data_IF_911691173443
#
_entry.id   IF_911691173443
#
_cell.length_a   1.000
_cell.length_b   1.000
_cell.length_c   1.000
_cell.angle_alpha   90.00
_cell.angle_beta   90.00
_cell.angle_gamma   90.00
#
_symmetry.space_group_name_H-M   'P 1'
#
loop_
_entity.id
_entity.type
_entity.pdbx_description
1 polymer ?
#
# COMPACT_ATOMS: atom_id res chain seq x y z
N UNK A 1 -10.34 17.56 -15.61
CA UNK A 1 -9.21 17.75 -15.51
C UNK A 1 -7.99 17.49 -15.82
N UNK A 2 -7.30 16.62 -15.79
CA UNK A 2 -6.68 15.99 -15.82
C UNK A 2 -5.78 16.09 -17.51
N UNK A 3 -6.82 15.52 -18.54
CA UNK A 3 -6.78 15.97 -19.83
C UNK A 3 -6.07 17.44 -20.13
N UNK A 4 -6.36 18.03 -19.55
CA UNK A 4 -6.07 19.68 -20.03
C UNK A 4 -4.51 20.25 -19.38
N UNK A 5 -4.53 19.62 -18.10
CA UNK A 5 -3.99 19.46 -16.88
C UNK A 5 -2.10 18.66 -18.17
N UNK A 6 -2.34 17.36 -18.39
CA UNK A 6 -1.39 16.61 -19.19
C UNK A 6 -0.81 17.33 -20.46
N UNK A 7 -1.88 17.77 -21.57
CA UNK A 7 -1.66 18.98 -22.44
C UNK A 7 -0.77 20.03 -22.16
N UNK A 8 -1.05 20.61 -21.27
CA UNK A 8 -0.27 22.08 -20.73
C UNK A 8 1.16 21.39 -20.34
N UNK A 9 1.37 20.64 -19.67
CA UNK A 9 2.92 19.61 -18.92
C UNK A 9 3.12 19.74 -20.01
N UNK A 10 3.01 18.83 -21.16
CA UNK A 10 3.29 17.66 -22.05
C UNK A 10 4.19 18.97 -23.03
N UNK A 11 3.11 20.54 -23.09
CA UNK A 11 3.63 21.54 -24.21
C UNK A 11 5.18 21.74 -23.47
N UNK A 12 5.05 22.05 -22.43
CA UNK A 12 6.27 22.34 -21.39
C UNK A 12 7.91 21.45 -21.30
N UNK A 13 7.47 20.28 -22.04
CA UNK A 13 7.97 19.23 -21.65
C UNK A 13 8.05 18.06 -20.38
N UNK A 14 7.33 18.13 -19.75
CA UNK A 14 7.37 17.85 -18.62
C UNK A 14 6.40 16.57 -18.81
N UNK A 15 6.77 15.46 -17.90
CA UNK A 15 5.74 14.17 -18.00
C UNK A 15 4.70 14.26 -17.09
N UNK A 16 3.50 14.21 -16.45
CA UNK A 16 2.39 14.02 -15.68
C UNK A 16 2.50 12.54 -15.02
N UNK A 17 2.35 12.76 -13.86
CA UNK A 17 2.10 11.47 -12.65
C UNK A 17 1.11 11.40 -11.71
N UNK A 18 0.07 11.03 -12.00
CA UNK A 18 -0.81 10.99 -11.11
C UNK A 18 -1.21 10.13 -9.93
N UNK A 19 -1.78 9.98 -8.57
CA UNK A 19 -2.35 9.02 -7.48
C UNK A 19 -3.89 8.59 -7.65
N UNK A 20 -4.23 7.32 -7.95
CA UNK A 20 -5.42 7.15 -7.45
C UNK A 20 -5.57 6.42 -6.54
N UNK A 21 -6.99 6.66 -5.67
CA UNK A 21 -7.47 5.38 -5.04
C UNK A 21 -7.71 4.02 -5.49
N UNK A 22 -7.44 2.91 -4.26
CA UNK A 22 -7.77 2.02 -5.48
C UNK A 22 -8.74 1.10 -5.41
N UNK A 23 -9.72 1.35 -6.82
CA UNK A 23 -10.91 0.73 -7.11
C UNK A 23 -10.82 -0.73 -7.53
N UNK A 24 -11.56 -1.44 -7.45
CA UNK A 24 -12.34 -2.80 -7.78
C UNK A 24 -13.10 -2.69 -8.85
N UNK A 25 -13.53 -1.61 -9.07
CA UNK A 25 -14.34 -1.88 -10.54
C UNK A 25 -14.95 -0.41 -11.11
N UNK A 26 -15.88 -0.24 -12.14
CA UNK A 26 -15.91 1.25 -12.59
C UNK A 26 -16.92 1.65 -11.58
N UNK A 27 -18.07 0.90 -11.48
CA UNK A 27 -19.30 1.37 -10.66
C UNK A 27 -19.02 1.77 -9.07
N UNK A 28 -17.50 1.39 -8.05
CA UNK A 28 -17.53 1.80 -7.00
C UNK A 28 -17.11 3.32 -6.86
N UNK A 29 -18.12 3.55 -6.58
CA UNK A 29 -18.64 5.13 -6.01
C UNK A 29 -18.07 5.77 -4.46
N UNK A 30 -18.14 6.54 -3.94
CA UNK A 30 -17.87 7.01 -2.46
C UNK A 30 -16.74 7.98 -2.60
N UNK A 31 -16.96 9.31 -1.59
CA UNK A 31 -16.46 10.49 -1.39
C UNK A 31 -14.82 10.16 -2.16
N UNK A 32 -14.04 8.79 -1.49
CA UNK A 32 -12.24 8.76 -1.98
C UNK A 32 -12.34 7.82 -3.70
N UNK A 33 -13.86 7.75 -4.00
CA UNK A 33 -13.67 7.20 -5.53
C UNK A 33 -13.83 7.28 -6.47
N UNK A 34 -15.47 8.26 -6.64
CA UNK A 34 -16.04 8.95 -7.54
C UNK A 34 -15.21 10.00 -8.76
N UNK A 35 -14.40 10.43 -8.11
CA UNK A 35 -13.30 11.41 -8.90
C UNK A 35 -12.28 10.87 -9.20
N UNK A 36 -12.30 9.19 -9.15
CA UNK A 36 -10.69 8.89 -10.06
C UNK A 36 -11.12 8.04 -11.08
N UNK A 37 -11.24 8.55 -12.15
CA UNK A 37 -11.68 8.13 -13.36
C UNK A 37 -10.43 7.26 -14.21
N UNK A 38 -10.32 5.71 -14.14
CA UNK A 38 -9.16 5.17 -14.65
C UNK A 38 -8.52 5.47 -15.66
N UNK A 39 -9.87 4.85 -16.66
CA UNK A 39 -9.57 5.16 -18.16
C UNK A 39 -9.19 6.89 -18.20
N UNK A 40 -9.77 7.83 -17.91
CA UNK A 40 -9.11 9.12 -18.36
C UNK A 40 -7.92 9.39 -17.72
N UNK A 41 -7.51 8.51 -16.42
CA UNK A 41 -6.07 8.93 -15.93
C UNK A 41 -5.02 7.98 -16.81
N UNK A 42 -5.39 7.10 -17.05
CA UNK A 42 -4.39 5.77 -17.48
C UNK A 42 -4.55 6.30 -19.68
N UNK A 43 -5.61 6.98 -19.99
CA UNK A 43 -5.03 7.34 -21.39
C UNK A 43 -4.42 9.10 -21.51
N UNK A 44 -4.37 9.98 -20.31
CA UNK A 44 -3.50 10.86 -20.36
C UNK A 44 -2.37 11.35 -19.67
N UNK A 45 -2.19 10.49 -18.26
CA UNK A 45 -1.60 10.51 -17.86
C UNK A 45 -0.02 9.44 -18.55
N UNK A 46 1.32 9.63 -18.10
CA UNK A 46 2.50 9.27 -18.49
C UNK A 46 2.49 7.84 -17.57
N UNK A 47 2.44 8.42 -16.03
CA UNK A 47 2.22 7.12 -15.28
C UNK A 47 1.08 7.66 -14.07
N UNK A 48 0.56 6.68 -13.83
CA UNK A 48 -0.60 6.02 -12.42
C UNK A 48 -0.17 5.26 -11.15
N UNK A 49 0.22 6.06 -10.20
CA UNK A 49 0.28 5.11 -9.26
C UNK A 49 -1.36 5.02 -9.00
N UNK A 50 -1.33 3.66 -8.38
CA UNK A 50 -2.37 3.19 -7.90
C UNK A 50 -2.01 2.55 -6.35
N UNK A 51 -2.96 3.70 -5.25
CA UNK A 51 -2.51 3.80 -4.07
C UNK A 51 -3.12 2.35 -3.11
N UNK A 52 -2.54 1.25 -3.59
CA UNK A 52 -2.97 0.01 -3.06
C UNK A 52 -2.17 -0.44 -1.44
N UNK A 53 -2.57 0.60 -0.74
CA UNK A 53 -2.16 0.36 0.86
C UNK A 53 -3.43 1.48 1.19
N UNK A 54 -3.39 1.67 2.51
CA UNK A 54 -4.37 2.09 3.97
C UNK A 54 -5.64 1.31 3.77
N UNK A 55 -5.26 -0.06 3.50
CA UNK A 55 -6.92 -0.74 3.98
C UNK A 55 -6.36 -0.86 5.76
N UNK A 56 -5.30 -1.69 6.25
CA UNK A 56 -5.17 -1.35 7.31
C UNK A 56 -4.96 0.68 7.73
N UNK A 57 -5.30 1.15 8.04
CA UNK A 57 -5.00 2.88 8.75
C UNK A 57 -5.43 3.40 9.77
N UNK A 58 -4.94 4.14 10.16
CA UNK A 58 -4.82 5.16 11.08
C UNK A 58 -5.82 5.07 12.28
N UNK A 59 -7.12 5.30 11.66
CA UNK A 59 -8.26 5.15 12.73
C UNK A 59 -9.17 3.90 12.06
N UNK A 60 -9.11 3.46 11.78
CA UNK A 60 -9.80 1.70 10.87
C UNK A 60 -8.94 0.70 11.86
N UNK A 61 -10.21 -0.12 11.48
CA UNK A 61 -9.61 -1.41 12.58
C UNK A 61 -8.45 -2.09 11.88
N UNK A 62 -8.04 -2.97 12.71
CA UNK A 62 -6.68 -3.55 12.61
C UNK A 62 -6.66 -4.72 11.72
N UNK A 63 -5.78 -4.05 10.52
CA UNK A 63 -5.46 -5.36 9.05
C UNK A 63 -4.51 -4.80 8.77
N UNK A 64 -3.91 -6.03 7.77
CA UNK A 64 -3.02 -5.49 7.05
C UNK A 64 -3.09 -4.20 6.14
N UNK A 65 -2.08 -3.58 5.91
CA UNK A 65 -1.74 -2.40 5.74
C UNK A 65 -2.19 -2.51 4.00
N UNK A 66 -1.66 -3.21 3.22
CA UNK A 66 -1.54 -3.60 1.74
C UNK A 66 -1.81 -5.14 1.29
N UNK A 67 -2.96 -5.59 1.53
CA UNK A 67 -3.39 -7.03 1.85
C UNK A 67 -3.22 -7.70 0.05
N UNK A 68 -2.47 -8.40 -0.29
CA UNK A 68 -2.45 -8.96 -2.07
C UNK A 68 -3.77 -9.44 -2.20
N UNK A 69 -4.40 -10.26 -1.84
CA UNK A 69 -5.51 -10.52 -2.42
C UNK A 69 -6.82 -9.50 -2.75
N UNK A 70 -6.60 -7.85 -1.70
CA UNK A 70 -7.42 -7.00 -1.98
C UNK A 70 -6.18 -6.23 -3.08
N UNK A 71 -5.02 -5.98 -2.91
CA UNK A 71 -4.66 -5.36 -4.15
C UNK A 71 -4.73 -6.02 -5.53
N UNK A 72 -4.60 -7.65 -5.73
CA UNK A 72 -5.13 -8.13 -6.91
C UNK A 72 -6.68 -7.85 -7.52
N UNK A 73 -7.59 -7.51 -6.40
CA UNK A 73 -8.47 -6.71 -7.03
C UNK A 73 -9.04 -5.75 -7.85
N UNK A 74 -8.08 -4.97 -7.28
CA UNK A 74 -7.77 -3.94 -8.18
C UNK A 74 -6.48 -3.75 -9.44
N UNK A 75 -5.68 -4.44 -9.36
CA UNK A 75 -4.94 -4.54 -10.44
C UNK A 75 -5.73 -5.61 -11.51
N UNK A 76 -6.91 -6.54 -11.02
CA UNK A 76 -7.73 -7.01 -12.01
C UNK A 76 -8.33 -5.91 -12.96
N UNK A 77 -9.12 -4.78 -12.78
CA UNK A 77 -10.09 -4.18 -12.84
C UNK A 77 -9.40 -3.04 -13.96
N UNK A 78 -7.78 -2.54 -13.02
CA UNK A 78 -7.31 -1.22 -13.34
C UNK A 78 -6.63 -1.82 -14.65
N UNK A 79 -6.32 -2.94 -15.13
CA UNK A 79 -5.36 -3.46 -16.40
C UNK A 79 -6.53 -3.86 -18.05
N UNK A 80 -7.84 -3.84 -17.52
CA UNK A 80 -8.97 -3.66 -18.23
C UNK A 80 -9.37 -2.33 -18.95
N UNK A 81 -8.87 -1.35 -17.87
CA UNK A 81 -9.21 0.09 -18.37
C UNK A 81 -7.91 1.03 -19.20
N UNK A 82 -6.39 0.32 -18.39
CA UNK A 82 -5.47 1.11 -18.40
C UNK A 82 -4.51 0.51 -18.90
N UNK A 83 -3.52 1.23 -19.24
CA UNK A 83 -2.06 0.81 -20.42
C UNK A 83 -1.25 0.25 -19.02
N UNK A 84 -0.99 -1.22 -19.26
CA UNK A 84 -0.17 -1.71 -18.09
C UNK A 84 1.03 -1.16 -18.08
N UNK A 85 1.90 -0.80 -19.03
CA UNK A 85 2.80 0.38 -18.78
C UNK A 85 3.16 1.08 -18.03
N UNK A 86 2.18 2.08 -17.84
CA UNK A 86 1.79 2.64 -17.03
C UNK A 86 1.63 3.15 -15.80
N UNK A 87 1.38 1.69 -14.92
CA UNK A 87 0.69 1.43 -14.05
C UNK A 87 1.56 1.29 -13.01
N UNK A 88 2.15 2.17 -11.69
CA UNK A 88 2.92 2.21 -10.63
C UNK A 88 1.86 1.61 -9.50
N UNK A 89 2.06 0.37 -8.73
CA UNK A 89 1.63 -0.07 -7.55
C UNK A 89 1.81 0.68 -6.35
N UNK A 90 1.03 0.92 -5.81
CA UNK A 90 1.54 1.46 -4.40
C UNK A 90 2.16 0.47 -3.73
N UNK A 91 3.01 0.73 -2.82
CA UNK A 91 3.63 0.28 -2.07
C UNK A 91 3.61 0.81 -0.59
N UNK A 92 3.48 0.11 0.70
CA UNK A 92 3.75 0.63 1.99
C UNK A 92 4.81 0.49 2.77
N UNK A 93 5.43 1.42 3.30
CA UNK A 93 7.02 0.55 3.66
C UNK A 93 6.46 1.20 5.43
N UNK A 94 5.70 0.87 5.99
CA UNK A 94 5.67 1.33 7.02
C UNK A 94 4.24 0.50 8.25
N UNK A 95 4.10 0.49 9.41
CA UNK A 95 3.77 -0.52 10.46
C UNK A 95 3.15 0.05 11.31
N UNK A 96 1.48 -0.38 11.34
CA UNK A 96 0.72 -0.13 12.31
C UNK A 96 0.47 -0.76 13.57
N UNK A 97 0.38 -0.03 15.02
CA UNK A 97 0.44 -0.43 15.78
C UNK A 97 -1.14 0.01 16.54
N UNK A 98 -2.19 -1.32 17.24
CA UNK A 98 -3.34 -0.77 17.28
C UNK A 98 -3.63 -1.48 18.86
N UNK A 99 -4.40 -0.41 19.48
CA UNK A 99 -4.66 -1.18 21.02
C UNK A 99 -6.10 -1.92 20.95
N UNK A 100 -5.65 -3.20 21.79
CA UNK A 100 -6.79 -4.16 21.55
C UNK A 100 -7.57 -4.40 22.82
N UNK A 101 -9.26 -3.83 22.73
CA UNK A 101 -10.40 -4.26 21.98
C UNK A 101 -9.89 -2.97 21.41
N UNK A 102 -9.75 -2.81 19.89
CA UNK A 102 -9.92 -1.67 18.94
C UNK A 102 -11.33 -0.81 19.18
N UNK A 103 -11.55 0.53 19.46
CA UNK A 103 -12.48 1.25 19.33
C UNK A 103 -12.88 2.34 18.17
N UNK A 104 -13.65 2.68 17.35
CA UNK A 104 -14.03 3.67 16.67
C UNK A 104 -13.38 4.65 16.99
N UNK A 105 -12.45 5.36 16.25
CA UNK A 105 -11.63 6.80 16.37
C UNK A 105 -10.34 6.66 17.17
N UNK A 106 -10.32 5.46 17.93
CA UNK A 106 -8.58 5.21 18.11
C UNK A 106 -7.92 5.19 17.55
N UNK A 107 -6.67 6.11 17.39
CA UNK A 107 -5.78 6.32 16.24
C UNK A 107 -4.62 4.88 16.55
N UNK A 108 -4.31 4.09 15.74
CA UNK A 108 -2.81 3.81 15.48
C UNK A 108 -1.77 4.41 15.66
N UNK A 109 -0.83 3.86 16.27
CA UNK A 109 0.60 4.34 16.34
C UNK A 109 1.24 3.68 14.76
N UNK A 110 1.85 4.60 14.01
CA UNK A 110 2.68 4.43 13.24
C UNK A 110 4.22 3.90 13.54
N UNK A 111 4.80 3.50 12.94
CA UNK A 111 6.11 2.83 13.24
C UNK A 111 7.14 2.47 11.70
N UNK A 112 8.09 2.30 11.71
CA UNK A 112 8.51 1.73 11.00
C UNK A 112 8.87 0.50 10.66
N UNK A 113 8.89 -0.56 9.83
CA UNK A 113 9.16 -1.77 9.66
C UNK A 113 9.86 -2.02 10.71
N UNK A 114 11.18 -1.77 10.55
CA UNK A 114 12.10 -1.95 11.33
C UNK A 114 11.89 -2.20 12.82
N UNK A 115 11.47 -0.59 13.00
CA UNK A 115 10.65 -0.60 14.69
C UNK A 115 9.97 -1.38 15.11
N UNK A 116 8.88 -2.23 14.35
CA UNK A 116 8.09 -3.32 14.33
C UNK A 116 8.64 -4.60 14.50
N UNK A 117 9.32 -5.10 14.19
CA UNK A 117 10.59 -6.19 14.04
C UNK A 117 11.04 -5.57 15.29
N UNK A 118 11.86 -4.90 15.57
CA UNK A 118 12.44 -4.61 17.07
C UNK A 118 11.60 -4.94 18.04
N UNK A 119 10.45 -4.15 17.89
CA UNK A 119 9.55 -4.48 18.96
C UNK A 119 9.17 -5.86 19.47
N UNK A 120 8.80 -6.65 18.33
CA UNK A 120 8.29 -8.17 18.64
C UNK A 120 9.63 -8.96 19.04
N UNK A 121 10.87 -8.35 18.84
CA UNK A 121 12.05 -8.89 19.68
C UNK A 121 12.07 -8.66 20.85
N UNK A 122 12.09 -7.64 21.17
CA UNK A 122 11.79 -6.78 22.46
C UNK A 122 11.02 -7.32 23.26
N UNK A 123 9.88 -7.89 22.99
CA UNK A 123 8.23 -8.31 23.99
C UNK A 123 8.26 -9.46 23.75
N UNK A 124 8.83 -10.27 23.49
CA UNK A 124 9.13 -11.84 23.02
C UNK A 124 8.22 -12.68 22.12
N UNK A 125 7.60 -11.58 21.28
CA UNK A 125 5.98 -11.76 20.41
C UNK A 125 6.47 -12.46 19.10
N UNK A 126 5.70 -13.44 19.11
CA UNK A 126 6.01 -14.50 17.86
C UNK A 126 5.29 -13.54 17.01
N UNK A 127 5.60 -13.50 15.73
CA UNK A 127 5.56 -12.80 14.26
C UNK A 127 5.09 -14.31 13.86
N UNK A 128 3.46 -13.85 13.36
CA UNK A 128 3.06 -14.84 12.38
C UNK A 128 2.87 -14.06 11.39
N UNK A 129 2.58 -15.08 10.22
CA UNK A 129 1.98 -14.69 8.60
C UNK A 129 0.54 -15.68 8.18
N UNK A 130 -0.22 -14.08 8.05
CA UNK A 130 -1.12 -13.76 7.18
C UNK A 130 -1.09 -14.09 5.61
N UNK A 131 -1.56 -15.41 5.66
CA UNK A 131 -1.21 -16.25 4.25
C UNK A 131 -2.49 -15.50 2.93
N UNK A 132 -3.27 -14.94 3.32
CA UNK A 132 -4.52 -14.30 1.94
C UNK A 132 -3.62 -12.78 2.22
N UNK A 133 -3.66 -12.20 2.80
CA UNK A 133 -3.53 -10.79 3.13
C UNK A 133 -1.84 -11.10 2.57
N UNK A 134 -0.91 -11.86 2.68
CA UNK A 134 0.09 -12.05 2.18
C UNK A 134 1.24 -11.04 3.18
N UNK A 135 0.97 -10.82 4.36
CA UNK A 135 1.63 -9.83 5.48
C UNK A 135 2.18 -10.20 6.95
N UNK A 136 3.25 -10.16 7.75
CA UNK A 136 3.28 -10.27 8.88
C UNK A 136 2.42 -9.53 9.62
N UNK A 137 2.03 -9.87 11.18
CA UNK A 137 1.47 -9.67 12.14
C UNK A 137 2.06 -9.82 13.49
N UNK A 138 1.87 -9.95 14.71
CA UNK A 138 1.96 -9.88 15.91
C UNK A 138 1.38 -9.33 16.78
N UNK A 139 1.25 -9.82 18.28
CA UNK A 139 0.14 -9.57 19.14
C UNK A 139 1.32 -9.04 20.17
N UNK A 140 1.34 -8.34 21.19
CA UNK A 140 2.35 -7.88 22.45
C UNK A 140 1.32 -7.51 23.35
N UNK A 141 1.66 -7.58 24.66
CA UNK A 141 1.18 -6.83 25.96
C UNK A 141 2.05 -5.59 26.59
N UNK A 142 1.62 -4.24 26.44
CA UNK A 142 2.41 -3.44 27.23
C UNK A 142 2.71 -3.30 28.50
N UNK A 143 3.53 -2.43 28.83
CA UNK A 143 3.46 -1.92 30.49
C UNK A 143 2.96 -1.82 31.04
N UNK A 144 1.58 -1.67 30.51
CA UNK A 144 0.34 -1.06 31.66
C UNK A 144 -0.95 -2.15 31.41
N UNK A 145 -0.17 -3.58 30.87
CA UNK A 145 -1.21 -4.80 31.16
C UNK A 145 -1.76 -4.90 29.16
N UNK A 146 -1.89 -3.68 28.73
CA UNK A 146 -2.52 -3.77 27.24
C UNK A 146 -2.49 -4.52 26.38
N UNK A 147 -3.22 -4.89 25.61
CA UNK A 147 -3.30 -5.72 24.38
C UNK A 147 -2.78 -5.32 23.32
N UNK A 148 -2.22 -5.46 22.24
CA UNK A 148 -1.57 -4.55 21.20
C UNK A 148 -1.83 -5.52 20.01
N UNK A 149 -1.88 -5.27 18.72
CA UNK A 149 -1.63 -6.28 17.52
C UNK A 149 -1.02 -5.14 16.36
N UNK A 150 0.16 -5.26 15.92
CA UNK A 150 1.14 -5.07 14.68
C UNK A 150 1.02 -5.51 13.45
N UNK A 151 0.81 -4.83 12.60
CA UNK A 151 1.04 -5.12 11.05
C UNK A 151 1.78 -4.66 10.39
N UNK A 152 2.75 -5.33 9.81
CA UNK A 152 3.53 -4.72 9.19
C UNK A 152 4.58 -5.23 8.13
N UNK A 153 5.40 -4.86 7.25
CA UNK A 153 6.19 -5.36 6.01
C UNK A 153 7.33 -5.75 6.27
N UNK A 154 7.47 -7.21 5.36
CA UNK A 154 8.84 -7.96 5.73
C UNK A 154 9.31 -8.12 4.47
N UNK A 155 10.33 -9.06 4.06
CA UNK A 155 11.09 -9.20 2.84
C UNK A 155 9.80 -10.11 2.48
N UNK A 156 9.03 -11.43 3.06
CA UNK A 156 7.95 -11.99 2.61
C UNK A 156 6.87 -11.24 1.55
N UNK A 157 6.29 -9.94 2.27
CA UNK A 157 5.51 -9.61 2.17
C UNK A 157 6.06 -8.90 0.77
N UNK A 158 7.02 -7.89 0.39
CA UNK A 158 7.62 -7.56 -0.07
C UNK A 158 7.66 -8.14 -1.32
N UNK A 159 8.06 -9.62 -1.51
CA UNK A 159 8.37 -10.43 -2.53
C UNK A 159 7.04 -11.16 -3.03
N UNK A 160 6.10 -10.74 -2.23
CA UNK A 160 4.99 -11.33 -2.68
C UNK A 160 4.06 -10.26 -3.53
N UNK A 161 4.76 -9.34 -3.03
CA UNK A 161 3.51 -8.14 -3.98
C UNK A 161 4.90 -7.28 -5.30
N UNK A 162 6.12 -8.35 -5.10
CA UNK A 162 6.79 -7.93 -6.59
C UNK A 162 6.43 -8.83 -7.28
N UNK A 163 6.22 -9.91 -7.38
CA UNK A 163 5.41 -10.72 -7.95
C UNK A 163 4.53 -10.31 -8.66
N UNK A 164 3.66 -9.67 -8.11
CA UNK A 164 2.23 -8.95 -8.64
C UNK A 164 2.69 -8.41 -10.14
N UNK A 165 3.88 -7.38 -9.94
CA UNK A 165 4.35 -6.38 -10.53
C UNK A 165 4.55 -7.09 -12.05
N UNK A 166 5.15 -8.23 -11.77
CA UNK A 166 5.71 -9.07 -12.77
C UNK A 166 4.45 -10.02 -13.75
N UNK A 167 3.50 -10.47 -12.91
CA UNK A 167 2.18 -11.28 -13.00
C UNK A 167 1.31 -10.06 -13.60
N UNK A 168 0.91 -9.18 -13.44
CA UNK A 168 0.39 -8.20 -14.32
C UNK A 168 1.32 -6.94 -15.32
N UNK A 169 2.48 -7.97 -15.58
CA UNK A 169 3.42 -6.67 -16.45
C UNK A 169 3.06 -5.06 -16.65
N UNK A 170 3.64 -4.29 -14.86
CA UNK A 170 3.30 -3.40 -14.70
C UNK A 170 4.71 -2.55 -14.73
N UNK A 171 4.68 -1.26 -14.96
CA UNK A 171 5.54 -0.31 -15.00
C UNK A 171 6.55 -0.44 -13.99
N UNK A 172 5.99 -0.84 -12.40
CA UNK A 172 6.65 -1.35 -11.53
C UNK A 172 5.73 -0.85 -9.89
N UNK A 173 6.83 -0.29 -8.79
CA UNK A 173 6.31 -0.07 -7.63
C UNK A 173 6.54 1.90 -7.12
N UNK A 174 5.48 2.12 -7.01
CA UNK A 174 5.68 3.41 -5.81
C UNK A 174 5.99 3.72 -4.51
N UNK A 175 6.72 3.77 -4.09
CA UNK A 175 6.71 3.63 -2.55
C UNK A 175 6.02 4.40 -1.56
N UNK A 176 5.42 4.29 -0.67
CA UNK A 176 4.88 5.53 0.24
C UNK A 176 5.50 5.27 1.69
N UNK A 177 6.55 5.44 2.16
CA UNK A 177 7.01 6.89 1.92
C UNK A 177 8.48 7.11 2.18
N UNK A 178 9.21 7.91 1.54
CA UNK A 178 10.59 7.64 1.29
C UNK A 178 11.11 8.49 2.72
N UNK A 179 10.36 9.05 3.82
CA UNK A 179 10.64 9.58 5.54
C UNK A 179 10.89 8.47 6.37
N UNK A 180 10.51 7.12 5.72
CA UNK A 180 10.69 5.99 6.79
C UNK A 180 12.29 4.92 6.25
N UNK A 181 12.78 5.20 7.57
CA UNK A 181 13.96 3.89 7.31
C UNK A 181 13.98 2.98 6.73
N UNK A 182 14.70 2.70 5.74
CA UNK A 182 14.77 1.54 4.89
C UNK A 182 15.99 0.38 5.80
N UNK A 183 16.16 -0.39 5.84
CA UNK A 183 17.43 -1.41 6.02
C UNK A 183 17.42 -2.00 4.96
N UNK A 184 18.87 -1.70 4.10
CA UNK A 184 19.92 -1.98 3.11
C UNK A 184 19.10 -3.83 2.55
N UNK A 185 19.12 -4.36 2.86
CA UNK A 185 18.73 -5.76 2.94
C UNK A 185 17.22 -5.68 2.16
N UNK A 186 16.67 -4.70 2.09
CA UNK A 186 15.18 -4.18 1.71
C UNK A 186 15.42 -3.90 0.16
N UNK A 187 16.54 -3.53 -0.26
CA UNK A 187 17.00 -2.91 -1.37
C UNK A 187 17.53 -3.86 -2.45
N UNK A 188 18.26 -4.72 -1.94
CA UNK A 188 18.81 -5.98 -2.59
C UNK A 188 17.94 -6.29 -3.28
N UNK A 189 16.13 -6.39 -3.39
CA UNK A 189 15.72 -7.31 -3.70
C UNK A 189 14.41 -6.53 -4.93
N UNK A 190 15.14 -5.39 -4.80
CA UNK A 190 14.91 -4.43 -6.38
C UNK A 190 15.69 -4.29 -7.76
N UNK A 191 17.10 -4.49 -7.29
CA UNK A 191 18.04 -4.75 -8.51
C UNK A 191 17.67 -6.22 -8.90
#
# INVERSE_FOLDING_TARGET
FVARAAERMHALGYPVSTALAPKESAEQGGLLYTAHDYEAHGRYADRVVLMTYEWGYTYGSPQAISPVNRIRRVLDYAVTVMPVGKILMGFSNYAYDWLIPWRQGQAARILSNAAAAELAISRGAEIRYDYTAQAPWFNYTDAAGRTHVVWFEDARSVVARLQLVGEYSLAGISIWTADKVYRPGLYAQFG
#
